data_IF_903841938246
#
_entry.id   IF_903841938246
#
_cell.length_a   1.000
_cell.length_b   1.000
_cell.length_c   1.000
_cell.angle_alpha   90.00
_cell.angle_beta   90.00
_cell.angle_gamma   90.00
#
_symmetry.space_group_name_H-M   'P 1'
#
loop_
_entity.id
_entity.type
_entity.pdbx_description
1 polymer ?
#
# COMPACT_ATOMS: atom_id res chain seq x y z
N UNK A 1 3.58 9.57 -11.98
CA UNK A 1 2.32 9.99 -11.53
C UNK A 1 2.40 10.82 -10.45
N UNK A 2 2.02 11.85 -10.03
CA UNK A 2 2.04 12.91 -8.85
C UNK A 2 1.46 11.83 -7.43
N UNK A 3 0.47 11.44 -7.74
CA UNK A 3 -0.27 10.11 -7.25
C UNK A 3 0.17 9.17 -6.41
N UNK A 4 1.59 8.92 -7.19
CA UNK A 4 2.04 7.61 -6.88
C UNK A 4 3.11 8.26 -5.45
N UNK A 5 3.52 9.57 -4.83
CA UNK A 5 4.59 9.85 -4.42
C UNK A 5 4.60 9.30 -2.88
N UNK A 6 5.29 9.19 -1.87
CA UNK A 6 5.19 8.67 -0.21
C UNK A 6 4.11 9.52 0.26
N UNK A 7 3.72 8.92 1.00
CA UNK A 7 2.72 9.96 2.46
C UNK A 7 3.54 10.94 2.82
N UNK A 8 3.02 12.12 3.17
CA UNK A 8 3.47 13.27 3.99
C UNK A 8 3.24 13.05 5.00
N UNK A 9 3.98 13.39 6.18
CA UNK A 9 3.72 12.38 7.59
C UNK A 9 3.49 14.04 8.59
N UNK A 10 4.08 14.88 7.78
CA UNK A 10 3.53 16.60 8.87
C UNK A 10 4.18 16.17 10.39
N UNK A 11 3.68 16.66 11.13
CA UNK A 11 4.35 16.56 12.91
C UNK A 11 4.15 15.49 13.60
N UNK A 12 5.01 14.57 13.18
CA UNK A 12 5.21 13.38 13.82
C UNK A 12 5.29 13.40 14.98
N UNK A 13 4.67 12.39 15.89
CA UNK A 13 5.21 11.93 17.48
C UNK A 13 5.35 10.33 17.28
N UNK A 14 6.36 10.02 18.45
CA UNK A 14 6.74 8.79 18.71
C UNK A 14 5.78 7.52 18.67
N UNK A 15 4.68 8.21 18.89
CA UNK A 15 3.57 6.68 18.37
C UNK A 15 3.02 6.67 17.60
N UNK A 16 2.77 7.64 16.50
CA UNK A 16 2.62 7.86 14.98
C UNK A 16 1.92 6.47 14.36
N UNK A 17 3.19 5.68 14.48
CA UNK A 17 3.60 4.82 13.11
C UNK A 17 2.22 3.51 13.39
N UNK A 18 1.82 3.07 14.92
CA UNK A 18 1.06 2.17 15.42
C UNK A 18 -0.22 2.73 15.18
N UNK A 19 -0.56 4.23 15.47
CA UNK A 19 -1.97 5.08 15.71
C UNK A 19 -2.31 4.97 13.94
N UNK A 20 -1.67 5.16 12.94
CA UNK A 20 -2.48 5.31 11.51
C UNK A 20 -2.98 3.97 11.27
N UNK A 21 -1.92 2.55 12.17
CA UNK A 21 -2.66 1.35 11.68
C UNK A 21 -4.16 0.82 12.57
N UNK A 22 -4.63 1.85 13.61
CA UNK A 22 -5.12 1.41 14.81
C UNK A 22 -6.28 2.67 14.01
N UNK A 23 -6.45 3.21 13.42
CA UNK A 23 -7.35 4.29 13.06
C UNK A 23 -6.94 5.10 11.35
N UNK A 24 -7.14 4.39 10.29
CA UNK A 24 -6.56 4.78 9.40
C UNK A 24 -6.83 6.23 8.63
N UNK A 25 -7.84 6.98 9.40
CA UNK A 25 -8.66 8.49 9.19
C UNK A 25 -6.68 9.24 9.87
N UNK A 26 -6.37 8.74 11.07
CA UNK A 26 -5.61 9.66 11.89
C UNK A 26 -4.47 10.11 10.55
N UNK A 27 -4.14 11.00 10.82
CA UNK A 27 -2.77 12.10 10.61
C UNK A 27 -2.03 13.22 11.67
N UNK A 28 -1.06 13.22 11.15
CA UNK A 28 0.02 14.60 12.01
C UNK A 28 -1.03 15.58 12.00
N UNK A 29 -0.72 17.06 11.97
CA UNK A 29 -1.10 18.15 11.58
C UNK A 29 -0.14 18.11 10.76
N UNK A 30 -0.48 18.74 9.35
CA UNK A 30 0.03 18.92 8.09
C UNK A 30 0.59 17.41 7.13
N UNK A 31 0.17 16.20 7.73
CA UNK A 31 0.02 15.11 7.09
C UNK A 31 -0.93 14.41 6.90
N UNK A 32 -0.85 13.21 5.98
CA UNK A 32 -1.67 12.81 5.20
C UNK A 32 -2.31 11.51 5.86
N UNK A 33 -3.52 11.03 6.20
CA UNK A 33 -3.97 9.69 7.12
C UNK A 33 -3.35 8.49 5.50
N UNK A 34 -3.83 7.17 6.46
CA UNK A 34 -3.66 6.45 4.92
C UNK A 34 -4.78 6.29 4.86
N UNK A 35 -5.93 6.38 4.87
CA UNK A 35 -7.23 6.86 3.88
C UNK A 35 -6.98 7.55 2.57
N UNK A 36 -6.22 8.78 3.31
CA UNK A 36 -5.55 9.97 1.84
C UNK A 36 -5.10 9.56 0.99
N UNK A 37 -4.00 9.00 1.76
CA UNK A 37 -3.64 7.72 1.05
C UNK A 37 -3.66 6.80 -0.13
N UNK A 38 -4.27 6.09 0.66
CA UNK A 38 -5.16 4.64 -0.01
C UNK A 38 -5.93 5.51 -1.34
N UNK A 39 -6.75 6.28 -1.51
CA UNK A 39 -7.53 7.03 -2.00
C UNK A 39 -7.21 7.48 -3.18
N UNK A 40 -5.59 8.15 -3.30
CA UNK A 40 -5.37 8.88 -4.31
C UNK A 40 -4.22 7.78 -5.03
N UNK A 41 -3.77 6.52 -4.10
CA UNK A 41 -3.60 5.78 -4.79
C UNK A 41 -4.02 4.29 -5.50
N UNK A 42 -5.27 4.49 -5.35
CA UNK A 42 -6.34 3.57 -5.74
C UNK A 42 -6.88 4.68 -7.19
N UNK A 43 -6.53 5.21 -7.17
CA UNK A 43 -7.34 6.09 -8.38
C UNK A 43 -6.00 6.05 -9.49
N UNK A 44 -5.11 6.23 -8.83
CA UNK A 44 -3.23 6.16 -10.09
C UNK A 44 -3.69 4.77 -10.62
N UNK A 45 -3.80 3.71 -9.80
CA UNK A 45 -3.76 2.79 -10.33
C UNK A 45 -4.83 1.85 -11.61
N UNK A 46 -6.27 2.53 -10.65
CA UNK A 46 -6.86 2.16 -11.49
C UNK A 46 -7.06 2.80 -12.77
N UNK A 47 -6.92 4.42 -13.05
CA UNK A 47 -6.00 4.99 -14.14
C UNK A 47 -5.55 4.01 -15.00
N UNK A 48 -4.21 3.70 -14.65
CA UNK A 48 -3.08 2.58 -15.30
C UNK A 48 -3.89 1.50 -15.84
N UNK A 49 -4.53 0.56 -15.31
CA UNK A 49 -4.97 -0.26 -15.44
C UNK A 49 -6.15 -0.67 -16.61
N UNK A 50 -7.03 0.71 -16.18
CA UNK A 50 -7.81 1.55 -17.49
C UNK A 50 -7.18 1.48 -19.09
N UNK A 51 -6.65 1.99 -18.93
CA UNK A 51 -5.54 2.17 -19.83
C UNK A 51 -5.08 0.94 -20.46
N UNK A 52 -4.53 -0.14 -19.66
CA UNK A 52 -3.83 -1.65 -20.21
C UNK A 52 -4.77 -2.05 -21.37
N UNK A 53 -4.24 -2.91 -21.85
CA UNK A 53 -4.68 -3.83 -23.00
C UNK A 53 -4.79 -5.52 -22.29
N UNK A 54 -5.69 -6.18 -22.45
CA UNK A 54 -5.40 -7.88 -21.98
C UNK A 54 -3.51 -8.42 -22.35
N UNK A 55 -3.28 -8.88 -21.92
CA UNK A 55 -1.70 -9.68 -21.50
C UNK A 55 -0.73 -8.31 -21.63
N UNK A 56 -0.78 -7.07 -21.25
CA UNK A 56 -0.25 -6.20 -20.94
C UNK A 56 0.42 -6.25 -19.54
N UNK A 57 1.73 -5.53 -18.91
CA UNK A 57 2.45 -5.08 -17.95
C UNK A 57 2.59 -3.91 -18.26
N UNK A 58 2.87 -3.52 -16.57
CA UNK A 58 3.13 -2.05 -16.36
C UNK A 58 3.97 -2.62 -15.20
N UNK A 59 4.90 -1.35 -15.18
CA UNK A 59 6.08 -1.47 -13.48
C UNK A 59 5.48 0.17 -12.89
N UNK A 60 5.09 0.30 -12.10
CA UNK A 60 4.99 1.05 -11.08
C UNK A 60 5.41 1.16 -9.69
N UNK A 61 6.14 2.37 -9.74
CA UNK A 61 7.08 2.52 -9.06
C UNK A 61 6.67 3.35 -7.62
N UNK A 62 6.36 3.40 -6.38
CA UNK A 62 6.38 4.05 -5.41
C UNK A 62 7.02 4.03 -4.32
N UNK A 63 6.28 3.75 -2.77
CA UNK A 63 7.16 4.12 -1.74
C UNK A 63 6.37 3.13 -0.88
N UNK A 64 7.17 2.29 0.34
CA UNK A 64 6.35 1.29 1.10
C UNK A 64 5.30 1.68 1.95
N UNK A 65 5.02 3.09 2.16
CA UNK A 65 3.51 3.39 2.85
C UNK A 65 2.78 3.53 1.90
N UNK A 66 2.85 3.95 1.24
CA UNK A 66 1.98 4.45 -0.26
C UNK A 66 1.41 3.19 -0.79
N UNK A 67 2.64 2.26 -0.97
CA UNK A 67 2.06 0.77 -1.46
C UNK A 67 1.34 0.09 -0.37
N UNK A 68 1.39 0.09 0.78
CA UNK A 68 0.67 -0.67 1.79
C UNK A 68 -0.54 -0.07 2.01
N UNK A 69 -0.53 1.58 1.78
CA UNK A 69 -2.05 2.20 1.77
C UNK A 69 -3.27 1.46 1.17
N UNK A 70 -2.65 1.14 -0.33
CA UNK A 70 -2.88 0.96 -1.46
C UNK A 70 -3.76 -0.48 -0.80
N UNK A 71 -2.82 -0.90 -0.93
CA UNK A 71 -3.31 -2.89 -0.43
C UNK A 71 -4.72 -2.63 0.89
N UNK A 72 -4.51 -1.86 1.63
CA UNK A 72 -6.08 -1.95 2.53
C UNK A 72 -7.21 -1.84 1.96
N UNK A 73 -7.33 -1.61 0.56
CA UNK A 73 -8.31 -1.87 -0.46
C UNK A 73 -8.54 -3.25 -0.19
N UNK A 74 -7.54 -4.46 -0.57
CA UNK A 74 -8.09 -5.54 -0.70
C UNK A 74 -7.28 -6.47 -0.41
N UNK A 75 -5.94 -5.88 0.66
CA UNK A 75 -5.68 -7.01 1.64
C UNK A 75 -5.62 -6.57 2.80
N UNK A 76 -5.43 -7.41 3.92
CA UNK A 76 -5.51 -7.31 5.25
C UNK A 76 -3.97 -7.31 5.30
N UNK A 77 -3.84 -6.20 6.39
CA UNK A 77 -2.27 -5.40 7.20
C UNK A 77 -2.76 -5.94 8.57
N UNK A 78 -1.60 -6.65 9.00
CA UNK A 78 -1.62 -6.60 11.08
C UNK A 78 -0.16 -6.43 11.44
N UNK A 79 -0.21 -5.35 12.14
CA UNK A 79 0.99 -4.84 12.81
C UNK A 79 1.59 -5.58 13.98
N UNK A 80 2.76 -6.27 13.24
CA UNK A 80 3.35 -7.37 14.05
C UNK A 80 4.55 -6.89 15.15
N UNK A 81 5.25 -5.76 14.75
CA UNK A 81 5.76 -4.69 15.72
C UNK A 81 6.10 -3.59 15.27
N UNK A 82 5.60 -2.42 16.03
CA UNK A 82 5.63 -1.37 15.55
C UNK A 82 7.13 -0.41 15.88
N UNK A 83 8.09 -1.03 16.79
CA UNK A 83 9.34 -0.43 16.64
C UNK A 83 10.04 -1.11 15.69
N UNK A 84 10.19 -1.86 14.95
CA UNK A 84 10.43 -2.20 13.38
C UNK A 84 10.08 -2.37 12.05
N UNK A 85 8.83 -2.07 12.65
CA UNK A 85 7.92 -1.99 11.51
C UNK A 85 7.59 -2.94 10.39
N UNK A 86 7.53 -4.50 11.64
CA UNK A 86 7.37 -5.58 10.75
C UNK A 86 5.03 -5.71 10.50
N UNK A 87 5.06 -6.15 9.69
CA UNK A 87 3.81 -6.20 9.35
C UNK A 87 3.23 -7.34 8.48
N UNK A 88 2.44 -8.13 8.69
CA UNK A 88 2.01 -9.35 8.34
C UNK A 88 0.46 -8.72 7.01
N UNK A 89 1.27 -9.27 5.52
CA UNK A 89 -0.09 -8.31 4.55
C UNK A 89 -0.58 -9.86 3.82
N UNK A 90 -1.95 -9.97 4.11
CA UNK A 90 -3.15 -11.53 3.57
C UNK A 90 -3.46 -11.20 2.53
N UNK A 91 -4.44 -11.72 1.84
CA UNK A 91 -4.92 -11.77 0.90
C UNK A 91 -5.72 -13.08 0.68
N UNK A 92 -6.77 -12.84 0.86
CA UNK A 92 -8.13 -14.12 1.25
C UNK A 92 -7.28 -15.56 1.64
N UNK A 93 -6.76 -14.54 2.92
CA UNK A 93 -6.20 -15.76 3.96
C UNK A 93 -4.98 -16.58 3.82
N UNK A 94 -4.32 -15.92 1.99
CA UNK A 94 -2.79 -16.44 1.82
C UNK A 94 -1.85 -15.16 2.53
N UNK A 95 -0.83 -15.31 3.10
CA UNK A 95 0.42 -14.78 3.61
C UNK A 95 1.01 -14.33 2.05
N UNK A 96 1.20 -12.67 2.41
CA UNK A 96 1.99 -12.51 1.24
C UNK A 96 3.48 -12.03 1.58
N UNK A 97 3.28 -11.22 2.25
CA UNK A 97 4.45 -10.66 3.68
C UNK A 97 4.47 -10.87 5.25
N UNK A 98 5.30 -10.91 5.58
CA UNK A 98 5.60 -11.28 7.01
C UNK A 98 7.10 -10.71 7.03
N UNK A 99 7.24 -8.97 7.48
CA UNK A 99 8.47 -8.78 7.52
C UNK A 99 8.30 -7.58 8.03
N UNK A 100 9.69 -6.81 7.52
CA UNK A 100 9.96 -5.09 6.97
C UNK A 100 9.73 -5.18 5.54
N UNK A 101 8.86 -4.58 5.42
CA UNK A 101 9.19 -3.70 3.61
C UNK A 101 10.53 -3.01 3.06
N UNK A 102 11.28 -3.71 2.64
CA UNK A 102 12.82 -3.62 1.75
C UNK A 102 12.83 -2.76 0.83
N UNK A 103 13.59 -1.79 0.54
CA UNK A 103 13.90 -0.94 -0.63
C UNK A 103 13.98 -2.10 -1.64
N UNK A 104 13.39 -2.33 -2.86
CA UNK A 104 13.45 -2.79 -3.98
C UNK A 104 12.57 -3.63 -3.72
N UNK A 105 11.82 -4.29 -2.53
CA UNK A 105 10.72 -5.40 -2.50
C UNK A 105 9.59 -4.55 -2.91
N UNK A 106 8.74 -5.92 -3.96
CA UNK A 106 7.78 -5.08 -4.85
C UNK A 106 6.33 -6.74 -4.71
N UNK A 107 5.52 -6.24 -5.52
CA UNK A 107 4.30 -7.14 -5.41
C UNK A 107 4.17 -7.27 -6.68
N UNK A 108 3.06 -8.28 -7.38
CA UNK A 108 3.11 -8.35 -8.73
C UNK A 108 1.45 -8.34 -8.73
N UNK A 109 0.64 -7.93 -8.71
CA UNK A 109 -0.32 -7.91 -8.91
C UNK A 109 -1.15 -8.07 -10.41
N UNK A 110 -2.12 -9.11 -10.15
CA UNK A 110 -3.18 -9.90 -11.87
C UNK A 110 -4.42 -8.77 -11.60
N UNK A 111 -4.70 -8.20 -12.67
CA UNK A 111 -6.11 -7.86 -12.82
C UNK A 111 -6.55 -8.63 -13.93
N UNK A 112 -7.81 -8.99 -13.88
CA UNK A 112 -9.25 -9.67 -14.41
C UNK A 112 -10.04 -8.52 -14.82
N UNK A 113 -10.30 -8.27 -15.70
CA UNK A 113 -12.05 -7.44 -16.36
C UNK A 113 -11.35 -6.36 -15.59
N UNK A 114 -10.36 -5.81 -15.26
CA UNK A 114 -10.09 -4.47 -14.35
C UNK A 114 -9.94 -4.69 -13.23
N UNK A 115 -10.17 -5.52 -12.48
CA UNK A 115 -10.36 -5.84 -10.85
C UNK A 115 -9.04 -6.85 -10.58
N UNK A 116 -8.69 -6.13 -9.19
CA UNK A 116 -8.14 -6.83 -8.80
C UNK A 116 -8.12 -8.14 -8.57
N UNK A 117 -7.55 -9.24 -8.93
CA UNK A 117 -7.58 -10.92 -8.74
C UNK A 117 -6.79 -11.64 -7.88
N UNK A 118 -5.77 -11.22 -7.39
CA UNK A 118 -4.12 -11.87 -7.32
C UNK A 118 -3.31 -10.80 -6.72
N UNK A 119 -2.42 -11.43 -5.99
CA UNK A 119 -1.43 -11.02 -5.50
C UNK A 119 -0.45 -11.98 -5.09
N UNK A 120 1.08 -11.83 -5.46
CA UNK A 120 2.15 -12.31 -4.73
C UNK A 120 3.61 -10.91 -4.88
N UNK A 121 4.26 -11.86 -3.76
CA UNK A 121 5.27 -10.62 -3.52
C UNK A 121 6.10 -11.36 -4.84
N UNK A 122 7.04 -9.88 -5.17
CA UNK A 122 8.36 -10.38 -6.53
C UNK A 122 9.40 -9.85 -5.81
N UNK A 123 10.22 -11.14 -5.58
CA UNK A 123 11.70 -11.45 -5.62
C UNK A 123 12.46 -10.92 -6.77
#
# INVERSE_FOLDING_TARGET
>A
MEELHERTIGDAKEDFWLKQYEDYDFHNPGGESLNQVRTRMKMAVDSIVCQMEEGETALVVSHATAICAYLLSYCEIEVKDAVDKVRKISFHGKEILNGRFQPADGFEILFENDAFSDICIMN
#
